data_IF_371862671913
#
_entry.id   IF_371862671913
#
_cell.length_a   1.000
_cell.length_b   1.000
_cell.length_c   1.000
_cell.angle_alpha   90.00
_cell.angle_beta   90.00
_cell.angle_gamma   90.00
#
_symmetry.space_group_name_H-M   'P 1'
#
loop_
_entity.id
_entity.type
_entity.pdbx_description
1 polymer ?
#
# COMPACT_ATOMS: atom_id res chain seq x y z
N UNK A 1 39.64 16.76 -56.21
CA UNK A 1 39.71 16.32 -55.07
C UNK A 1 38.75 16.51 -53.48
N UNK A 2 38.19 17.96 -53.57
CA UNK A 2 36.76 18.28 -52.92
C UNK A 2 35.31 17.58 -53.20
N UNK A 3 35.06 17.17 -54.30
CA UNK A 3 34.25 16.41 -54.55
C UNK A 3 34.03 14.47 -53.98
N UNK A 4 35.52 14.38 -53.91
CA UNK A 4 35.33 12.87 -53.82
C UNK A 4 35.12 12.77 -51.80
N UNK A 5 35.70 14.04 -51.52
CA UNK A 5 35.55 14.35 -49.66
C UNK A 5 33.79 14.66 -49.34
N UNK A 6 33.20 15.59 -49.95
CA UNK A 6 31.67 15.55 -49.93
C UNK A 6 30.81 14.12 -50.11
N UNK A 7 31.03 13.74 -50.98
CA UNK A 7 30.47 12.40 -51.37
C UNK A 7 30.75 11.37 -50.28
N UNK A 8 31.69 11.16 -49.64
CA UNK A 8 32.38 10.33 -48.12
C UNK A 8 31.44 10.70 -47.25
N UNK A 9 31.37 11.94 -46.91
CA UNK A 9 30.39 12.54 -46.28
C UNK A 9 28.99 12.38 -46.22
N UNK A 10 28.51 12.49 -47.07
CA UNK A 10 27.16 12.46 -47.58
C UNK A 10 26.68 10.59 -47.45
N UNK A 11 27.25 9.95 -47.84
CA UNK A 11 27.52 8.24 -47.55
C UNK A 11 27.44 8.14 -46.07
N UNK A 12 27.90 8.70 -44.80
CA UNK A 12 28.48 8.39 -43.73
C UNK A 12 26.59 8.93 -42.97
N UNK A 13 26.21 9.86 -43.45
CA UNK A 13 24.73 10.29 -43.56
C UNK A 13 23.67 9.97 -44.03
N UNK A 14 23.90 8.92 -44.88
CA UNK A 14 23.22 8.30 -45.26
C UNK A 14 22.90 6.47 -44.69
N UNK A 15 24.25 6.12 -44.16
CA UNK A 15 24.11 4.89 -43.72
C UNK A 15 23.60 5.28 -42.27
N UNK A 16 23.49 6.38 -41.38
CA UNK A 16 22.83 6.79 -39.94
C UNK A 16 21.20 7.05 -40.09
N UNK A 17 21.13 6.71 -41.53
CA UNK A 17 19.52 7.01 -41.68
C UNK A 17 18.42 5.84 -41.90
N UNK A 18 19.52 4.91 -42.33
CA UNK A 18 18.62 3.23 -42.67
C UNK A 18 19.09 2.48 -41.77
N UNK A 19 19.05 2.32 -40.32
CA UNK A 19 19.14 1.71 -39.43
C UNK A 19 17.66 1.56 -38.96
N UNK A 20 16.53 1.02 -39.61
CA UNK A 20 15.48 0.66 -39.04
C UNK A 20 15.86 -1.33 -39.30
N UNK A 21 16.84 -1.90 -37.77
CA UNK A 21 16.33 -2.60 -38.13
C UNK A 21 15.27 -3.19 -36.94
N UNK A 22 14.33 -3.92 -36.42
CA UNK A 22 13.30 -4.56 -35.87
C UNK A 22 14.22 -5.37 -35.17
N UNK A 23 13.88 -5.58 -33.84
CA UNK A 23 14.01 -6.60 -32.84
C UNK A 23 15.54 -6.92 -32.36
N UNK A 24 15.32 -6.91 -30.43
CA UNK A 24 16.54 -6.90 -29.74
C UNK A 24 16.95 -5.81 -28.89
N UNK A 25 16.77 -6.28 -27.39
CA UNK A 25 16.90 -4.57 -26.64
C UNK A 25 17.98 -4.06 -26.66
N UNK A 26 17.99 -3.14 -27.36
CA UNK A 26 19.42 -2.25 -27.73
C UNK A 26 19.96 -1.41 -26.67
N UNK A 27 21.28 -1.37 -26.73
CA UNK A 27 21.18 -0.77 -25.09
C UNK A 27 21.20 0.74 -25.55
N UNK A 28 21.15 1.88 -24.87
CA UNK A 28 20.42 3.48 -24.99
C UNK A 28 21.62 3.68 -25.82
N UNK A 29 20.98 4.35 -26.96
CA UNK A 29 22.10 5.68 -27.65
C UNK A 29 22.83 6.15 -26.50
N UNK A 30 23.62 7.13 -27.11
CA UNK A 30 24.61 8.20 -26.34
C UNK A 30 23.72 9.28 -25.43
N UNK A 31 22.94 9.57 -26.80
CA UNK A 31 21.78 10.89 -26.04
C UNK A 31 21.23 10.44 -25.48
N UNK A 32 20.36 8.91 -25.23
CA UNK A 32 19.20 8.77 -24.59
C UNK A 32 19.98 8.47 -23.33
N UNK A 33 21.09 8.11 -23.40
CA UNK A 33 22.06 7.55 -22.08
C UNK A 33 22.34 8.92 -21.18
N UNK A 34 22.98 10.25 -21.61
CA UNK A 34 22.67 11.33 -21.33
C UNK A 34 21.20 11.71 -20.53
N UNK A 35 19.97 11.49 -21.45
CA UNK A 35 18.73 11.93 -21.29
C UNK A 35 18.75 11.55 -19.97
N UNK A 36 18.61 9.71 -19.66
CA UNK A 36 18.46 9.38 -18.52
C UNK A 36 19.11 9.69 -17.38
N UNK A 37 20.56 9.72 -17.78
CA UNK A 37 21.62 10.67 -16.65
C UNK A 37 21.71 11.49 -15.86
N UNK A 38 20.95 12.40 -16.80
CA UNK A 38 21.15 14.05 -16.46
C UNK A 38 19.91 14.94 -16.63
N UNK A 39 19.00 14.33 -16.97
CA UNK A 39 17.56 14.57 -17.42
C UNK A 39 16.67 13.96 -16.49
N UNK A 40 16.78 12.72 -16.64
CA UNK A 40 15.34 11.83 -16.03
C UNK A 40 16.60 11.41 -13.54
N UNK A 41 17.53 10.59 -13.91
CA UNK A 41 18.32 10.47 -12.79
C UNK A 41 18.52 11.37 -11.25
N UNK A 42 17.95 12.50 -11.35
CA UNK A 42 18.02 13.66 -10.25
C UNK A 42 17.00 13.29 -9.58
N UNK A 43 15.66 12.45 -9.91
CA UNK A 43 14.40 12.21 -9.77
C UNK A 43 14.80 10.77 -8.79
N UNK A 44 15.32 9.63 -9.74
CA UNK A 44 15.92 8.44 -9.01
C UNK A 44 16.85 8.55 -7.92
N UNK A 45 17.41 9.18 -7.81
CA UNK A 45 18.58 9.68 -6.60
C UNK A 45 17.84 10.54 -5.49
N UNK A 46 16.84 11.05 -5.48
CA UNK A 46 15.88 11.48 -4.57
C UNK A 46 15.10 10.31 -3.79
N UNK A 47 14.59 9.27 -5.01
CA UNK A 47 14.02 8.34 -4.55
C UNK A 47 14.68 7.14 -3.69
N UNK A 48 15.46 6.89 -3.91
CA UNK A 48 16.95 6.06 -3.60
C UNK A 48 17.31 6.62 -1.94
N UNK A 49 16.89 8.13 -1.75
CA UNK A 49 17.36 8.50 -0.44
C UNK A 49 16.15 9.40 0.06
N UNK A 50 15.48 8.13 1.05
CA UNK A 50 13.66 8.99 1.44
C UNK A 50 14.73 9.24 3.34
N UNK A 51 14.63 10.62 2.80
CA UNK A 51 15.15 11.74 3.91
C UNK A 51 13.34 12.12 4.80
N UNK A 52 12.56 12.27 3.90
CA UNK A 52 10.96 12.77 4.39
C UNK A 52 10.22 11.57 3.66
N UNK A 53 9.41 11.03 4.28
CA UNK A 53 7.94 10.06 3.29
C UNK A 53 6.72 10.88 2.78
N UNK A 54 6.92 12.62 2.89
CA UNK A 54 6.14 13.87 2.31
C UNK A 54 6.44 13.78 1.44
N UNK A 55 7.87 13.63 1.21
CA UNK A 55 8.99 14.04 -0.36
C UNK A 55 8.64 12.71 -1.04
N UNK A 56 8.52 12.01 -0.44
CA UNK A 56 8.56 10.48 -1.75
C UNK A 56 6.93 10.52 -2.40
N UNK A 57 5.95 10.76 -1.03
CA UNK A 57 4.62 10.60 -1.54
C UNK A 57 4.48 11.75 -3.14
N UNK A 58 5.24 12.58 -2.84
CA UNK A 58 5.08 14.17 -3.77
C UNK A 58 5.36 13.59 -5.09
N UNK A 59 6.49 12.72 -4.82
CA UNK A 59 7.52 12.08 -6.22
C UNK A 59 6.85 10.89 -6.70
N UNK A 60 5.60 10.36 -5.76
CA UNK A 60 4.93 9.02 -6.24
C UNK A 60 3.23 9.36 -6.81
N UNK A 61 2.30 10.27 -6.35
CA UNK A 61 1.60 11.11 -6.32
C UNK A 61 0.72 11.47 -7.92
N UNK A 62 1.73 11.19 -8.76
CA UNK A 62 0.81 12.34 -9.81
C UNK A 62 0.92 10.88 -11.33
N UNK A 63 1.12 9.65 -10.82
CA UNK A 63 0.49 8.84 -12.17
C UNK A 63 -0.88 8.46 -12.66
N UNK A 64 -1.71 9.03 -12.13
CA UNK A 64 -2.83 8.72 -12.21
C UNK A 64 -3.81 10.22 -11.96
N UNK A 65 -4.81 9.93 -13.57
CA UNK A 65 -5.15 11.75 -13.77
C UNK A 65 -6.26 11.49 -12.87
N UNK A 66 -6.85 13.29 -12.40
CA UNK A 66 -7.44 14.23 -12.81
C UNK A 66 -7.96 15.38 -11.39
N UNK A 67 -7.68 16.94 -11.92
CA UNK A 67 -8.17 17.99 -11.71
C UNK A 67 -8.37 18.43 -9.89
N UNK A 68 -7.62 19.70 -9.63
CA UNK A 68 -7.72 20.29 -8.60
C UNK A 68 -6.27 20.15 -7.59
N UNK A 69 -5.41 20.94 -7.34
CA UNK A 69 -4.24 21.07 -6.31
C UNK A 69 -2.94 21.33 -7.35
N UNK A 70 -2.52 22.71 -7.46
CA UNK A 70 -1.38 23.23 -7.90
C UNK A 70 -0.24 22.48 -6.59
N UNK A 71 0.65 21.15 -7.28
CA UNK A 71 1.96 20.72 -6.96
C UNK A 71 2.50 19.89 -8.12
N UNK A 72 1.85 19.99 -9.43
CA UNK A 72 2.21 19.23 -10.32
C UNK A 72 3.05 18.75 -11.32
N UNK A 73 4.16 18.64 -10.71
CA UNK A 73 5.59 19.49 -11.76
C UNK A 73 6.69 17.52 -11.99
N UNK A 74 6.68 16.66 -10.82
CA UNK A 74 7.66 15.78 -10.80
C UNK A 74 7.68 14.98 -11.60
N UNK A 75 6.72 13.87 -11.55
CA UNK A 75 6.78 12.71 -12.08
C UNK A 75 5.86 13.03 -13.53
N UNK A 76 4.91 13.91 -14.27
CA UNK A 76 4.46 14.27 -15.07
C UNK A 76 6.17 14.42 -15.91
N UNK A 77 6.90 15.15 -15.60
CA UNK A 77 8.30 15.16 -16.27
C UNK A 77 8.92 14.04 -15.97
N UNK A 78 9.31 13.15 -15.57
CA UNK A 78 10.23 11.81 -14.98
C UNK A 78 9.16 11.02 -15.98
N UNK A 79 7.81 10.44 -15.56
CA UNK A 79 7.23 9.34 -17.14
C UNK A 79 7.59 9.59 -18.44
N UNK A 80 7.29 11.01 -18.19
CA UNK A 80 7.55 11.32 -19.51
C UNK A 80 9.13 11.76 -20.10
N UNK A 81 9.95 11.85 -19.31
CA UNK A 81 11.35 11.65 -20.05
C UNK A 81 11.63 10.26 -20.21
N UNK A 82 11.12 9.52 -19.38
CA UNK A 82 11.41 7.93 -19.24
C UNK A 82 10.34 7.38 -20.82
N UNK A 83 9.03 7.94 -20.97
CA UNK A 83 7.87 7.14 -21.77
C UNK A 83 8.14 7.11 -23.07
N UNK A 84 9.03 7.72 -24.04
CA UNK A 84 9.72 7.61 -25.12
C UNK A 84 10.96 7.15 -25.32
N UNK A 85 11.69 6.25 -24.38
CA UNK A 85 12.79 5.83 -24.17
C UNK A 85 12.69 4.44 -24.10
N UNK A 86 13.01 3.20 -25.23
CA UNK A 86 12.71 2.02 -24.67
C UNK A 86 14.18 0.99 -25.05
N UNK A 87 15.36 1.65 -24.35
CA UNK A 87 16.46 1.30 -24.13
C UNK A 87 16.06 0.37 -22.88
N UNK A 88 17.11 -0.27 -22.89
CA UNK A 88 17.73 -1.50 -21.29
C UNK A 88 17.99 -0.07 -20.34
N UNK A 89 18.59 0.59 -20.38
CA UNK A 89 18.73 1.63 -19.39
C UNK A 89 17.46 2.64 -18.71
N UNK A 90 16.78 2.51 -19.93
CA UNK A 90 15.44 3.66 -19.68
C UNK A 90 14.20 2.21 -18.85
N UNK A 91 14.59 1.26 -19.80
CA UNK A 91 13.50 0.34 -19.07
C UNK A 91 13.85 -0.06 -17.45
N UNK A 92 14.95 -0.27 -17.48
CA UNK A 92 15.94 -0.72 -15.75
C UNK A 92 15.41 0.63 -14.62
N UNK A 93 15.53 1.98 -15.51
CA UNK A 93 14.77 3.18 -14.54
C UNK A 93 13.21 3.15 -14.52
N UNK A 94 12.68 3.22 -15.51
CA UNK A 94 11.03 2.23 -14.96
C UNK A 94 10.72 1.61 -14.01
N UNK A 95 11.64 0.25 -14.34
CA UNK A 95 11.02 -0.72 -13.46
C UNK A 95 11.74 -0.27 -11.88
N UNK A 96 12.77 0.53 -11.48
CA UNK A 96 13.16 0.91 -10.67
C UNK A 96 12.03 2.33 -10.00
N UNK A 97 11.32 2.56 -10.64
CA UNK A 97 10.80 4.13 -10.32
C UNK A 97 9.18 3.45 -10.04
N UNK A 98 8.76 2.45 -10.57
CA UNK A 98 7.62 1.60 -10.36
C UNK A 98 7.80 0.96 -8.70
N UNK A 99 8.83 0.30 -8.67
CA UNK A 99 8.89 -0.16 -7.67
C UNK A 99 8.68 0.91 -6.37
N UNK A 100 9.77 1.81 -6.59
CA UNK A 100 9.68 2.79 -5.15
C UNK A 100 8.71 3.41 -5.49
N UNK A 101 7.63 3.23 -5.88
CA UNK A 101 6.22 4.11 -6.07
C UNK A 101 5.06 3.61 -5.98
N UNK A 102 4.93 2.02 -6.38
CA UNK A 102 4.32 1.21 -5.76
C UNK A 102 3.98 1.41 -4.29
N UNK A 103 2.69 1.14 -4.24
CA UNK A 103 1.54 1.36 -2.87
C UNK A 103 2.45 0.57 -1.86
N UNK A 104 2.74 1.26 -0.50
CA UNK A 104 3.22 0.44 0.76
C UNK A 104 3.15 0.88 1.82
N UNK A 105 1.79 0.85 2.47
CA UNK A 105 1.39 0.92 4.16
C UNK A 105 2.11 1.23 5.04
N UNK A 106 3.19 0.32 4.93
CA UNK A 106 4.08 0.07 6.05
C UNK A 106 5.73 1.01 6.14
N UNK A 107 5.61 2.41 5.11
CA UNK A 107 6.36 2.80 4.93
C UNK A 107 6.18 3.75 5.88
N UNK A 108 4.78 4.26 5.87
CA UNK A 108 4.40 5.34 6.15
C UNK A 108 3.80 5.00 7.81
N UNK A 109 4.24 4.93 9.07
CA UNK A 109 3.37 4.89 10.20
C UNK A 109 2.31 5.06 10.62
N UNK A 110 1.97 6.48 10.47
CA UNK A 110 1.27 7.43 10.32
C UNK A 110 0.20 7.19 9.43
N UNK A 111 -0.21 6.76 8.71
CA UNK A 111 -0.96 6.45 7.27
C UNK A 111 -1.99 5.02 7.74
N UNK A 112 -0.53 4.31 8.42
CA UNK A 112 -0.67 2.71 8.67
C UNK A 112 -1.46 2.52 9.80
N UNK A 113 -1.22 3.48 11.05
CA UNK A 113 -1.95 3.74 12.17
C UNK A 113 -3.09 4.52 11.79
N UNK A 114 -3.89 5.18 11.22
CA UNK A 114 -4.34 5.13 10.89
C UNK A 114 -5.64 4.66 9.88
N UNK A 115 -5.00 3.71 9.20
CA UNK A 115 -5.69 2.48 8.55
C UNK A 115 -6.09 1.65 9.75
N UNK A 116 -5.08 1.40 10.60
CA UNK A 116 -5.50 0.28 11.40
C UNK A 116 -6.81 0.86 12.18
N UNK A 117 -6.78 2.29 12.65
CA UNK A 117 -7.95 2.73 13.42
C UNK A 117 -9.17 2.74 12.65
N UNK A 118 -9.33 3.05 11.61
CA UNK A 118 -10.51 2.57 10.55
C UNK A 118 -10.81 1.12 10.77
N UNK A 119 -10.23 0.09 10.59
CA UNK A 119 -10.43 -1.38 10.85
C UNK A 119 -11.20 -1.04 12.30
N UNK A 120 -10.48 -0.82 13.35
CA UNK A 120 -11.02 -0.69 14.76
C UNK A 120 -11.94 -0.44 14.57
N UNK A 121 -12.37 0.68 14.58
CA UNK A 121 -13.72 1.55 13.87
C UNK A 121 -14.70 0.62 13.38
N UNK A 122 -14.61 0.25 12.27
CA UNK A 122 -15.56 -1.00 11.76
C UNK A 122 -15.65 -2.44 12.71
N UNK A 123 -14.87 -2.52 13.38
CA UNK A 123 -15.28 -3.91 14.03
C UNK A 123 -15.88 -3.62 15.01
N UNK A 124 -15.47 -2.27 16.01
CA UNK A 124 -16.65 -1.68 16.91
C UNK A 124 -18.22 -1.48 16.63
N UNK A 125 -18.31 -1.33 15.16
CA UNK A 125 -19.68 -0.38 14.71
C UNK A 125 -20.44 -1.95 14.30
N UNK A 126 -19.56 -2.74 13.95
CA UNK A 126 -20.10 -4.03 13.61
C UNK A 126 -20.74 -4.84 15.07
N UNK A 127 -19.88 -4.74 15.70
CA UNK A 127 -20.15 -5.90 17.06
C UNK A 127 -20.95 -4.98 18.17
N UNK A 128 -20.97 -3.94 18.16
CA UNK A 128 -21.75 -3.23 18.84
C UNK A 128 -23.69 -2.63 18.29
N UNK A 129 -23.47 -3.35 17.10
CA UNK A 129 -25.00 -3.19 16.29
C UNK A 129 -25.70 -1.85 16.21
N UNK A 130 -25.03 -1.17 16.28
CA UNK A 130 -25.18 0.71 16.11
C UNK A 130 -25.63 1.09 15.08
N UNK A 131 -27.52 0.84 14.99
CA UNK A 131 -28.07 1.23 13.73
C UNK A 131 -28.21 2.03 13.62
N UNK A 132 -27.66 2.63 12.15
CA UNK A 132 -27.55 3.67 11.84
C UNK A 132 -25.88 4.17 11.60
N UNK A 133 -24.95 4.17 11.92
CA UNK A 133 -23.85 3.76 11.41
C UNK A 133 -23.72 3.58 9.44
N UNK A 134 -22.72 4.13 9.11
CA UNK A 134 -22.78 3.99 7.60
C UNK A 134 -21.65 2.85 7.47
N UNK A 135 -20.58 2.64 8.37
CA UNK A 135 -19.44 1.48 8.95
C UNK A 135 -20.36 -0.02 8.84
N UNK A 136 -21.45 -0.02 9.57
CA UNK A 136 -22.28 -0.95 9.90
C UNK A 136 -22.74 -1.62 8.91
N UNK A 137 -23.33 -0.77 8.03
CA UNK A 137 -23.61 -1.57 6.73
C UNK A 137 -22.72 -2.24 5.19
N UNK A 138 -21.46 -2.16 5.71
CA UNK A 138 -20.77 -2.45 4.95
C UNK A 138 -19.77 -3.82 5.58
N UNK A 139 -19.26 -4.85 5.02
CA UNK A 139 -18.17 -5.67 5.07
C UNK A 139 -17.09 -5.15 4.85
N UNK A 140 -16.60 -4.13 5.37
CA UNK A 140 -14.91 -4.12 5.14
C UNK A 140 -13.68 -5.12 5.46
N UNK A 141 -14.65 -5.60 7.01
CA UNK A 141 -13.86 -6.67 7.56
C UNK A 141 -14.03 -8.41 6.81
N UNK A 142 -14.95 -8.72 6.14
CA UNK A 142 -15.99 -9.82 5.14
C UNK A 142 -14.40 -10.07 4.40
N UNK A 143 -13.26 -10.68 5.02
CA UNK A 143 -12.08 -11.73 4.56
C UNK A 143 -12.72 -13.02 3.97
N UNK A 144 -13.76 -13.48 4.39
CA UNK A 144 -14.37 -14.68 4.16
C UNK A 144 -14.72 -14.61 2.25
N UNK A 145 -15.65 -13.36 2.34
CA UNK A 145 -16.14 -13.23 0.79
C UNK A 145 -15.55 -11.62 0.63
N UNK A 146 -14.51 -11.87 -0.01
CA UNK A 146 -13.82 -10.68 -0.67
C UNK A 146 -14.25 -10.29 -1.48
N UNK A 147 -15.72 -10.56 -2.40
CA UNK A 147 -15.84 -9.39 -3.09
C UNK A 147 -16.90 -8.76 -2.19
N UNK A 148 -17.63 -9.04 -1.15
CA UNK A 148 -18.25 -8.01 -0.42
C UNK A 148 -17.29 -7.17 0.49
N UNK A 149 -15.71 -7.35 0.71
CA UNK A 149 -15.14 -6.40 0.87
C UNK A 149 -14.78 -5.66 0.36
N UNK A 150 -14.23 -6.17 -1.01
CA UNK A 150 -14.08 -5.47 -2.68
C UNK A 150 -15.70 -4.60 -2.63
N UNK A 151 -16.81 -4.78 -2.86
CA UNK A 151 -18.64 -4.15 -2.74
C UNK A 151 -18.00 -2.86 -1.28
N UNK A 152 -17.70 -3.24 -0.32
CA UNK A 152 -17.72 -2.69 0.87
C UNK A 152 -16.66 -1.41 0.64
N UNK A 153 -15.47 -1.60 -0.31
CA UNK A 153 -14.55 -0.26 -0.21
C UNK A 153 -14.83 0.50 -1.37
N UNK A 154 -15.84 0.04 -2.41
CA UNK A 154 -16.53 0.73 -3.71
C UNK A 154 -17.58 1.56 -2.91
N UNK A 155 -18.54 0.59 -2.72
CA UNK A 155 -20.13 1.44 -2.31
C UNK A 155 -19.87 2.65 -0.74
N UNK A 156 -18.83 2.27 0.12
CA UNK A 156 -18.30 2.63 1.53
C UNK A 156 -17.21 3.35 1.51
N UNK A 157 -16.36 3.71 -0.10
CA UNK A 157 -15.36 4.95 -0.45
C UNK A 157 -15.69 6.13 1.06
N UNK A 158 -16.65 6.64 -0.03
CA UNK A 158 -17.55 7.59 1.50
C UNK A 158 -16.88 7.38 2.86
N UNK A 159 -18.05 6.41 3.01
CA UNK A 159 -17.47 5.96 4.24
C UNK A 159 -15.77 6.31 5.09
N UNK A 160 -14.54 5.68 4.32
CA UNK A 160 -13.90 5.41 4.52
C UNK A 160 -13.25 6.78 4.45
N UNK A 161 -13.09 7.24 3.62
CA UNK A 161 -12.72 8.88 3.48
C UNK A 161 -13.13 9.77 4.47
N UNK A 162 -14.18 10.13 4.93
CA UNK A 162 -15.00 10.41 6.08
C UNK A 162 -14.05 10.22 7.32
N UNK A 163 -14.25 8.94 7.16
CA UNK A 163 -13.23 8.39 8.63
C UNK A 163 -11.80 9.18 8.73
N UNK A 164 -11.05 9.30 7.40
CA UNK A 164 -9.37 9.67 7.58
C UNK A 164 -9.48 10.52 7.73
N UNK A 165 -10.75 11.56 6.74
CA UNK A 165 -10.74 12.98 7.08
C UNK A 165 -10.68 13.37 8.31
N UNK A 166 -11.53 12.52 9.28
CA UNK A 166 -12.04 13.73 10.72
C UNK A 166 -11.13 12.84 11.44
N UNK A 167 -10.39 11.93 11.62
CA UNK A 167 -9.63 11.19 12.52
C UNK A 167 -7.95 11.14 12.50
N UNK A 168 -7.69 11.25 10.79
CA UNK A 168 -6.05 11.48 10.57
C UNK A 168 -5.85 12.40 10.47
N UNK A 169 -4.43 12.62 10.41
CA UNK A 169 -3.44 14.05 10.20
C UNK A 169 -3.43 14.03 8.83
N UNK A 170 -3.10 15.13 8.46
CA UNK A 170 -3.01 15.98 6.53
C UNK A 170 -2.51 14.74 5.89
N UNK A 171 -1.12 14.19 6.44
CA UNK A 171 -0.29 13.26 5.54
C UNK A 171 -1.22 11.88 5.28
N UNK A 172 -1.47 11.43 6.95
CA UNK A 172 -2.50 9.98 6.28
C UNK A 172 -3.78 10.56 5.77
N UNK A 173 -4.89 11.59 5.36
CA UNK A 173 -5.64 11.55 4.92
C UNK A 173 -4.82 11.73 3.00
N UNK A 174 -4.13 12.98 2.72
CA UNK A 174 -3.95 12.45 1.65
C UNK A 174 -2.82 11.39 1.19
N UNK A 175 -1.93 10.64 1.94
CA UNK A 175 -1.58 9.62 1.25
C UNK A 175 -3.04 8.32 1.26
N UNK A 176 -3.60 8.14 2.35
CA UNK A 176 -4.97 6.84 1.93
C UNK A 176 -5.60 7.42 0.81
N UNK A 177 -6.12 8.80 0.81
CA UNK A 177 -6.73 9.23 0.00
C UNK A 177 -6.94 9.13 -1.35
N UNK A 178 -5.42 9.44 -1.81
CA UNK A 178 -4.62 9.60 -3.14
C UNK A 178 -4.15 7.94 -3.85
N UNK A 179 -4.40 6.92 -2.39
CA UNK A 179 -3.93 5.42 -2.70
C UNK A 179 -5.25 4.66 -2.80
N UNK A 180 -6.53 4.92 -2.67
CA UNK A 180 -7.75 4.44 -2.34
C UNK A 180 -7.80 3.37 -3.48
N UNK A 181 -7.54 3.70 -4.97
CA UNK A 181 -7.57 2.72 -6.02
C UNK A 181 -6.56 1.43 -5.80
N UNK A 182 -5.90 1.69 -4.96
CA UNK A 182 -4.63 0.42 -5.12
C UNK A 182 -4.77 -0.29 -3.82
N UNK A 183 -5.38 0.61 -2.76
CA UNK A 183 -5.97 0.00 -1.71
C UNK A 183 -7.37 -1.02 -2.05
N UNK A 184 -8.27 -0.41 -3.13
CA UNK A 184 -9.49 -1.12 -3.23
C UNK A 184 -8.70 -2.73 -4.37
N UNK A 185 -7.69 -2.33 -5.05
CA UNK A 185 -6.98 -3.36 -5.84
C UNK A 185 -6.48 -4.33 -5.02
N UNK A 186 -6.21 -4.05 -3.83
CA UNK A 186 -5.24 -4.79 -2.86
C UNK A 186 -6.36 -5.78 -2.10
N UNK A 187 -7.16 -5.10 -1.52
CA UNK A 187 -8.23 -5.67 -0.73
C UNK A 187 -9.08 -6.91 -1.99
N UNK A 188 -9.10 -6.84 -2.74
CA UNK A 188 -9.90 -7.47 -4.13
C UNK A 188 -9.34 -8.98 -4.67
N UNK A 189 -7.88 -8.51 -4.54
CA UNK A 189 -6.98 -9.76 -4.92
C UNK A 189 -7.21 -11.32 -4.26
N UNK A 190 -7.73 -12.48 -4.80
CA UNK A 190 -7.22 -13.18 -4.21
C UNK A 190 -5.73 -13.90 -3.64
N UNK A 191 -5.14 -13.89 -2.76
CA UNK A 191 -3.87 -14.15 -1.78
C UNK A 191 -3.38 -15.99 -2.65
N UNK A 192 -2.65 -16.08 -3.55
CA UNK A 192 -2.22 -16.84 -4.38
C UNK A 192 -1.77 -18.10 -3.47
N UNK A 193 -3.28 -18.96 -3.39
CA UNK A 193 -2.68 -20.33 -2.66
C UNK A 193 -2.33 -19.94 -1.20
N UNK A 194 -2.43 -20.85 -0.57
CA UNK A 194 -2.21 -21.48 1.11
C UNK A 194 -0.72 -21.26 1.58
N UNK A 195 0.03 -21.78 0.41
CA UNK A 195 1.16 -21.80 0.59
C UNK A 195 1.69 -20.26 1.04
N UNK A 196 2.38 -20.55 1.77
CA UNK A 196 3.31 -19.36 1.94
C UNK A 196 4.35 -18.55 1.32
N UNK A 197 4.44 -19.08 0.07
CA UNK A 197 5.35 -18.79 -0.90
C UNK A 197 5.10 -17.68 -1.65
N UNK A 198 3.56 -16.80 -1.76
CA UNK A 198 3.97 -15.61 -2.04
C UNK A 198 3.70 -14.48 -1.30
N UNK A 199 4.33 -14.87 0.41
CA UNK A 199 3.63 -13.75 1.31
C UNK A 199 4.02 -12.69 1.30
N UNK A 200 4.51 -11.96 0.47
CA UNK A 200 5.32 -10.71 0.15
C UNK A 200 4.65 -9.88 -0.41
N UNK A 201 3.09 -10.13 -1.10
CA UNK A 201 2.71 -9.39 -1.91
C UNK A 201 1.63 -8.36 -0.82
N UNK A 202 1.74 -7.25 -1.46
CA UNK A 202 0.62 -5.89 -0.93
C UNK A 202 -0.18 -6.37 -0.65
N UNK A 203 -1.34 -7.14 -1.05
CA UNK A 203 -2.34 -7.81 -0.77
C UNK A 203 -2.77 -8.68 0.42
N UNK A 204 -1.48 -9.21 1.36
CA UNK A 204 -1.07 -9.42 2.39
C UNK A 204 -1.01 -8.44 3.70
N UNK A 205 -0.49 -7.22 3.10
CA UNK A 205 -0.22 -6.37 3.73
C UNK A 205 -1.61 -5.86 4.65
N UNK A 206 -2.90 -5.47 3.48
CA UNK A 206 -3.76 -4.99 4.65
C UNK A 206 -4.67 -6.09 5.07
N UNK A 207 -4.71 -7.62 5.37
CA UNK A 207 -5.23 -8.75 6.16
C UNK A 207 -4.46 -8.29 6.89
N UNK A 208 -2.79 -8.40 7.24
CA UNK A 208 -2.08 -8.08 8.61
C UNK A 208 -2.68 -6.57 9.43
N UNK A 209 -2.82 -6.07 8.48
CA UNK A 209 -3.16 -4.56 9.57
C UNK A 209 -4.84 -4.93 9.82
N UNK A 210 -5.72 -5.87 9.63
CA UNK A 210 -6.95 -6.09 10.29
C UNK A 210 -6.53 -6.99 11.49
N UNK A 211 -5.63 -7.79 11.76
CA UNK A 211 -5.35 -8.97 12.14
C UNK A 211 -4.57 -7.74 13.57
N UNK A 212 -3.38 -7.06 13.34
CA UNK A 212 -3.07 -5.74 14.27
C UNK A 212 -4.06 -5.09 14.88
N UNK A 213 -5.41 -4.48 14.03
CA UNK A 213 -6.73 -3.82 14.24
C UNK A 213 -7.16 -4.08 16.00
N UNK A 214 -7.65 -6.04 15.58
CA UNK A 214 -7.93 -6.59 16.48
C UNK A 214 -7.06 -7.21 17.58
N UNK A 215 -5.61 -7.26 17.61
CA UNK A 215 -4.93 -6.89 18.31
C UNK A 215 -4.76 -5.72 19.15
N UNK A 216 -4.91 -4.64 18.96
CA UNK A 216 -4.91 -3.46 19.90
C UNK A 216 -5.95 -3.04 20.25
N UNK A 217 -7.60 -3.92 19.81
CA UNK A 217 -8.69 -3.57 20.62
C UNK A 217 -8.76 -4.58 22.04
N UNK A 218 -7.75 -5.25 21.67
CA UNK A 218 -8.01 -6.61 22.51
C UNK A 218 -7.03 -6.29 23.70
N UNK A 219 -6.09 -5.62 23.08
CA UNK A 219 -4.58 -4.65 24.06
C UNK A 219 -5.68 -3.60 24.59
N UNK A 220 -6.25 -2.96 24.39
CA UNK A 220 -6.96 -1.57 24.77
C UNK A 220 -7.67 -2.14 25.96
N UNK A 221 -8.82 -2.98 25.50
CA UNK A 221 -9.70 -3.75 26.73
C UNK A 221 -9.26 -3.96 27.79
N UNK A 222 -7.77 -4.94 28.05
CA UNK A 222 -7.60 -5.46 29.13
C UNK A 222 -6.64 -4.35 29.27
N UNK A 223 -6.35 -3.40 29.10
CA UNK A 223 -6.11 -2.13 29.52
C UNK A 223 -6.78 -1.68 30.73
N UNK A 224 -8.09 -1.63 30.44
CA UNK A 224 -9.54 -0.73 30.81
C UNK A 224 -9.52 -2.28 31.77
N UNK A 225 -9.30 -3.21 31.88
CA UNK A 225 -9.66 -3.98 33.27
C UNK A 225 -8.96 -3.85 34.39
N UNK A 226 -9.60 -3.31 35.14
CA UNK A 226 -8.80 -2.67 36.78
C UNK A 226 -8.64 -4.39 37.09
N UNK A 227 -8.26 -4.52 38.81
CA UNK A 227 -8.71 -5.23 39.32
C UNK A 227 -10.38 -5.27 39.95
N UNK A 228 -10.70 -4.20 40.17
CA UNK A 228 -11.85 -4.50 40.50
C UNK A 228 -12.94 -5.17 39.07
N UNK A 229 -12.84 -4.57 38.15
CA UNK A 229 -13.49 -5.13 37.09
C UNK A 229 -13.28 -6.45 37.01
N UNK A 230 -12.10 -6.93 37.33
CA UNK A 230 -11.83 -8.27 36.88
C UNK A 230 -12.61 -9.47 37.71
N UNK A 231 -12.55 -8.79 39.08
CA UNK A 231 -13.41 -9.82 39.85
C UNK A 231 -14.99 -9.76 39.86
N UNK A 232 -15.89 -8.50 39.96
CA UNK A 232 -16.78 -7.65 40.20
C UNK A 232 -17.23 -7.38 38.18
N UNK A 233 -17.02 -8.07 37.86
CA UNK A 233 -17.62 -7.55 36.10
C UNK A 233 -17.17 -8.56 35.02
N UNK A 234 -17.60 -9.41 35.17
CA UNK A 234 -17.41 -10.86 34.05
C UNK A 234 -17.64 -9.96 32.84
N UNK A 235 -18.28 -9.50 32.58
CA UNK A 235 -19.00 -9.09 31.42
C UNK A 235 -17.93 -8.17 30.60
N UNK A 236 -17.25 -7.68 31.48
CA UNK A 236 -15.73 -6.81 30.89
C UNK A 236 -14.80 -7.70 30.13
N UNK A 237 -14.28 -8.81 31.47
CA UNK A 237 -13.38 -10.01 30.61
C UNK A 237 -14.55 -10.86 29.99
N UNK A 238 -15.23 -11.08 29.70
CA UNK A 238 -15.93 -11.75 28.51
C UNK A 238 -15.53 -10.92 27.12
N UNK A 239 -15.57 -9.77 27.36
CA UNK A 239 -15.95 -8.63 26.39
C UNK A 239 -14.59 -8.72 25.58
N UNK A 240 -13.54 -8.65 26.67
CA UNK A 240 -12.12 -8.60 26.22
C UNK A 240 -11.62 -10.55 25.69
N UNK A 241 -12.41 -11.13 26.16
CA UNK A 241 -11.88 -12.59 25.52
C UNK A 241 -12.27 -12.53 23.96
N UNK A 242 -13.73 -12.65 24.11
CA UNK A 242 -14.32 -12.28 22.77
C UNK A 242 -13.44 -11.72 21.22
N UNK A 243 -13.14 -10.30 21.84
CA UNK A 243 -12.25 -9.77 20.55
C UNK A 243 -10.48 -10.39 20.03
N UNK A 244 -10.40 -11.38 21.53
CA UNK A 244 -9.04 -12.05 21.58
C UNK A 244 -9.22 -12.73 20.89
N UNK A 245 -10.39 -13.85 20.74
CA UNK A 245 -10.37 -14.67 20.49
C UNK A 245 -10.77 -15.05 18.66
N UNK A 246 -11.24 -13.24 17.89
CA UNK A 246 -11.42 -12.61 17.14
C UNK A 246 -10.25 -12.46 16.44
N UNK A 247 -9.61 -11.95 17.09
CA UNK A 247 -7.84 -12.00 16.95
C UNK A 247 -7.19 -13.33 16.51
N UNK A 248 -7.24 -13.73 17.63
CA UNK A 248 -6.78 -15.04 17.51
C UNK A 248 -6.96 -16.34 16.23
N UNK A 249 -8.13 -15.83 15.40
CA UNK A 249 -8.69 -16.63 14.37
C UNK A 249 -8.05 -15.67 13.35
N UNK A 250 -7.70 -14.40 13.22
CA UNK A 250 -7.17 -13.60 12.15
C UNK A 250 -6.05 -13.78 12.48
N UNK A 251 -5.41 -14.29 13.32
CA UNK A 251 -4.12 -14.61 13.61
C UNK A 251 -3.58 -16.47 13.02
N UNK A 252 -4.62 -17.16 13.29
CA UNK A 252 -4.46 -18.64 12.37
C UNK A 252 -4.57 -18.80 11.09
N UNK A 253 -5.77 -17.87 10.57
CA UNK A 253 -5.92 -17.38 9.18
C UNK A 253 -5.21 -16.59 8.16
N UNK A 254 -4.30 -16.27 8.79
CA UNK A 254 -3.20 -15.36 8.12
C UNK A 254 -1.50 -16.09 8.55
N UNK A 255 -1.77 -17.22 9.30
CA UNK A 255 -0.41 -18.11 9.95
C UNK A 255 0.79 -17.49 9.05
N UNK A 256 0.72 -17.39 7.69
CA UNK A 256 2.05 -16.90 6.71
C UNK A 256 2.64 -15.84 7.18
N UNK A 257 1.82 -14.41 7.47
CA UNK A 257 1.98 -13.35 7.05
C UNK A 257 2.51 -13.13 9.00
N UNK A 258 2.15 -13.75 9.89
CA UNK A 258 2.24 -13.75 11.39
C UNK A 258 2.77 -14.80 12.01
N UNK A 259 4.39 -14.27 12.50
CA UNK A 259 4.77 -15.49 13.18
C UNK A 259 4.39 -16.24 14.10
N UNK A 260 5.05 -17.66 14.10
CA UNK A 260 4.28 -18.67 15.24
C UNK A 260 4.52 -17.59 16.23
N UNK A 261 5.42 -17.24 17.05
CA UNK A 261 6.30 -16.29 18.58
C UNK A 261 4.70 -15.16 18.56
N UNK A 262 4.40 -14.75 17.65
CA UNK A 262 3.55 -13.68 18.23
C UNK A 262 2.23 -14.36 18.04
N UNK A 263 2.09 -15.29 17.49
CA UNK A 263 0.52 -16.18 17.28
C UNK A 263 0.69 -16.75 19.02
N UNK A 264 1.69 -17.66 19.39
CA UNK A 264 1.62 -18.00 20.72
C UNK A 264 1.70 -16.88 21.88
N UNK A 265 2.49 -16.07 21.60
CA UNK A 265 1.97 -14.97 22.54
C UNK A 265 0.75 -14.57 23.17
N UNK A 266 -0.29 -14.33 21.75
CA UNK A 266 -0.87 -13.73 21.74
C UNK A 266 -2.36 -14.91 22.06
N UNK A 267 -2.40 -16.46 21.94
CA UNK A 267 -3.22 -17.21 22.38
C UNK A 267 -3.08 -17.45 23.67
N UNK A 268 -1.71 -17.13 24.03
CA UNK A 268 -1.78 -17.04 26.28
C UNK A 268 -2.19 -16.00 26.74
N UNK A 269 -2.30 -15.17 26.33
CA UNK A 269 -3.27 -13.75 26.13
C UNK A 269 -4.76 -14.19 26.65
N UNK A 270 -5.24 -14.62 25.59
CA UNK A 270 -6.34 -15.12 24.93
C UNK A 270 -6.67 -16.06 26.72
N UNK A 271 -6.10 -17.18 26.96
CA UNK A 271 -6.14 -18.43 27.60
C UNK A 271 -5.90 -17.46 29.64
N UNK A 272 -5.23 -16.55 29.88
CA UNK A 272 -5.24 -15.82 30.96
C UNK A 272 -6.20 -15.37 30.98
N UNK A 273 -7.22 -14.47 29.63
CA UNK A 273 -8.20 -13.81 29.52
C UNK A 273 -9.90 -14.84 29.90
N UNK A 274 -9.89 -16.42 29.34
CA UNK A 274 -10.34 -17.46 29.32
C UNK A 274 -10.21 -17.84 30.86
N UNK A 275 -9.39 -18.10 31.80
CA UNK A 275 -9.00 -18.55 33.02
C UNK A 275 -9.59 -17.80 34.00
N UNK A 276 -10.22 -16.36 34.26
CA UNK A 276 -10.89 -15.16 34.68
C UNK A 276 -12.38 -15.25 33.87
N UNK A 277 -12.98 -15.83 33.33
CA UNK A 277 -14.26 -15.71 33.31
C UNK A 277 -14.98 -17.23 34.29
#
# INVERSE_FOLDING_TARGET
MFLLRSLLLLSIFVIISSSETLSSSSKCSLRDHFTVLFDCSPILKQLKSPTNPRKKLDLCEQAEVSTHIKHAFSIITFQKCLALLTCEEAEKAKAVMVRNCEFDINEFPDARQCFVGFLKNVYLEQTTKKQGSYLYNYGFLDVTHREHRKYAFVEGQQCFLDYVKDNCDEFSFDYLSSNLPNIMRAVSKNPLGNDCKHTQGKDHQLNFLECVALQEETESRIQKLTTFNTYFSGYLVEDAYKVCKDAQKCFSEHSCLIPSFLRYKFSKICDDLQERI
#
